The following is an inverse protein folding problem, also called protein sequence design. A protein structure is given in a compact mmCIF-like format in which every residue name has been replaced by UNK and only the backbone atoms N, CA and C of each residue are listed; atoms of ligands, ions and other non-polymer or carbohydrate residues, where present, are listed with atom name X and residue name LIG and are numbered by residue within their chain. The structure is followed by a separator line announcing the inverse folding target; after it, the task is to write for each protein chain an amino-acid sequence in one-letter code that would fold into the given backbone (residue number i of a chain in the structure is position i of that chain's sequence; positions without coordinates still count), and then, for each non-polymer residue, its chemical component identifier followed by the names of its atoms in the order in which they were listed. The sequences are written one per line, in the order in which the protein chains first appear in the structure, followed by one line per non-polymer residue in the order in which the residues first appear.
data_IF_560580853649
#
_entry.id   IF_560580853649
#
_cell.length_a   1.000
_cell.length_b   1.000
_cell.length_c   1.000
_cell.angle_alpha   90.00
_cell.angle_beta   90.00
_cell.angle_gamma   90.00
#
_symmetry.space_group_name_H-M   'P 1'
#
loop_
_entity.id
_entity.type
_entity.pdbx_description
1 polymer ?
#
# COMPACT_ATOMS: atom_id res chain seq x y z
N UNK A 1 14.89 -17.91 -4.61
CA UNK A 1 15.11 -16.97 -3.82
C UNK A 1 13.35 -17.07 -3.10
N UNK A 2 14.21 -17.19 -1.62
CA UNK A 2 12.90 -16.78 -0.22
C UNK A 2 12.31 -15.86 -0.67
N UNK A 3 11.18 -15.35 -0.68
CA UNK A 3 10.20 -13.67 -0.81
C UNK A 3 9.80 -13.92 0.78
N UNK A 4 10.15 -12.78 1.21
CA UNK A 4 9.70 -12.12 2.85
C UNK A 4 8.58 -11.20 2.34
N UNK A 5 8.70 -9.97 1.93
CA UNK A 5 7.73 -9.22 1.16
C UNK A 5 7.47 -8.95 -0.13
N UNK A 6 6.03 -9.11 -0.47
CA UNK A 6 5.59 -8.24 -1.67
C UNK A 6 5.20 -7.07 -1.31
N UNK A 7 5.29 -6.19 -2.90
CA UNK A 7 4.88 -4.73 -2.96
C UNK A 7 3.78 -5.13 -4.20
N UNK A 8 2.94 -5.08 -3.88
CA UNK A 8 1.29 -5.15 -4.73
C UNK A 8 1.11 -3.21 -5.30
N UNK A 9 1.61 -2.52 -6.37
CA UNK A 9 0.87 -1.59 -7.20
C UNK A 9 0.24 -1.60 -8.59
N UNK A 10 -0.02 -0.29 -8.80
CA UNK A 10 -0.99 -0.29 -10.04
C UNK A 10 -0.72 1.24 -10.31
N UNK A 11 0.01 1.04 -11.60
CA UNK A 11 0.32 2.16 -12.75
C UNK A 11 -0.60 2.82 -13.28
N UNK A 12 -1.18 3.71 -13.39
CA UNK A 12 -1.74 4.44 -14.77
C UNK A 12 -0.80 4.70 -15.72
N UNK A 13 -0.88 4.33 -17.09
CA UNK A 13 0.45 4.43 -17.95
C UNK A 13 -0.52 4.98 -19.33
N UNK A 14 -0.15 6.06 -19.88
CA UNK A 14 -0.85 6.80 -21.28
C UNK A 14 0.26 5.74 -22.19
N UNK A 15 0.07 4.76 -22.81
CA UNK A 15 0.47 3.70 -23.61
C UNK A 15 0.26 4.58 -25.05
N UNK A 16 -1.00 4.70 -25.47
CA UNK A 16 -2.04 5.42 -26.59
C UNK A 16 -1.92 6.46 -26.74
N UNK A 17 -2.11 7.62 -27.71
CA UNK A 17 -2.51 8.70 -27.99
C UNK A 17 -3.77 9.10 -27.30
N UNK A 18 -3.47 10.66 -26.77
CA UNK A 18 -4.35 11.64 -26.12
C UNK A 18 -6.14 11.39 -25.71
N UNK A 19 -6.49 10.71 -26.89
CA UNK A 19 -8.11 10.07 -27.00
C UNK A 19 -8.03 8.98 -26.20
N UNK A 20 -7.65 8.10 -26.12
CA UNK A 20 -7.71 6.78 -25.01
C UNK A 20 -7.55 7.04 -23.56
N UNK A 21 -8.57 5.92 -22.54
CA UNK A 21 -7.99 5.80 -21.14
C UNK A 21 -6.28 5.61 -20.77
N UNK A 22 -6.28 6.46 -19.86
CA UNK A 22 -4.69 4.99 -19.20
C UNK A 22 -5.53 3.95 -18.79
N UNK A 23 -4.22 2.83 -19.84
CA UNK A 23 -4.13 1.21 -18.91
C UNK A 23 -3.68 1.52 -17.83
N UNK A 24 -4.39 0.63 -17.02
CA UNK A 24 -3.62 0.38 -16.04
C UNK A 24 -2.63 -0.69 -15.72
N UNK A 25 -1.21 -0.97 -15.45
CA UNK A 25 -0.53 -1.61 -15.20
C UNK A 25 -0.23 -2.19 -13.71
N UNK A 26 -0.45 -3.06 -13.76
CA UNK A 26 -0.19 -4.04 -11.82
C UNK A 26 1.52 -4.61 -12.15
N UNK A 27 1.96 -3.75 -11.01
CA UNK A 27 3.08 -4.11 -10.74
C UNK A 27 3.57 -4.98 -9.73
N UNK A 28 4.62 -6.09 -9.50
CA UNK A 28 4.85 -6.54 -7.99
C UNK A 28 6.12 -6.73 -8.18
N UNK A 29 6.55 -6.32 -7.11
CA UNK A 29 8.18 -6.42 -6.32
C UNK A 29 7.93 -7.45 -5.21
N UNK A 30 9.14 -7.83 -5.31
CA UNK A 30 9.34 -9.07 -3.96
C UNK A 30 10.67 -8.27 -3.29
N UNK A 31 10.60 -8.53 -1.78
CA UNK A 31 11.95 -8.32 -1.29
C UNK A 31 12.36 -9.88 -1.12
N UNK A 32 13.63 -9.94 -1.28
CA UNK A 32 14.04 -11.49 -0.51
C UNK A 32 14.63 -11.47 0.88
N UNK A 33 15.40 -12.17 1.80
CA UNK A 33 15.67 -12.22 2.86
C UNK A 33 16.87 -11.37 3.23
N UNK A 34 17.56 -11.66 1.85
CA UNK A 34 18.79 -10.61 2.01
C UNK A 34 18.76 -9.13 1.82
N UNK A 35 17.20 -8.76 1.59
CA UNK A 35 16.92 -6.99 1.10
C UNK A 35 17.00 -6.85 -0.48
N UNK A 36 17.37 -8.06 -1.01
CA UNK A 36 17.28 -7.50 -2.38
C UNK A 36 15.69 -7.39 -3.10
N UNK A 37 15.87 -6.28 -3.58
CA UNK A 37 14.35 -6.40 -4.51
C UNK A 37 14.78 -7.08 -6.06
N UNK A 38 13.63 -7.41 -6.42
CA UNK A 38 13.21 -8.04 -7.74
C UNK A 38 11.70 -7.83 -8.31
N UNK A 39 12.10 -7.33 -9.52
CA UNK A 39 10.40 -7.45 -10.18
C UNK A 39 10.12 -8.60 -10.47
N UNK A 40 9.14 -8.83 -9.98
CA UNK A 40 8.37 -10.48 -10.32
C UNK A 40 7.34 -11.20 -11.03
N UNK A 41 6.76 -9.28 -11.14
CA UNK A 41 5.67 -9.52 -12.67
C UNK A 41 5.20 -8.07 -13.20
N UNK A 42 4.77 -7.58 -14.53
CA UNK A 42 3.81 -6.37 -14.64
C UNK A 42 3.12 -7.53 -15.62
N UNK A 43 1.60 -6.53 -15.83
CA UNK A 43 0.72 -7.10 -16.53
C UNK A 43 -0.03 -6.04 -16.22
N UNK A 44 -1.16 -6.17 -17.52
CA UNK A 44 -2.22 -5.53 -17.69
C UNK A 44 -3.05 -5.38 -16.94
N UNK A 45 -4.13 -4.36 -16.55
CA UNK A 45 -5.34 -5.11 -15.70
C UNK A 45 -5.96 -3.59 -14.75
N UNK A 46 -7.10 -3.91 -14.08
CA UNK A 46 -7.96 -2.83 -13.27
C UNK A 46 -7.40 -2.73 -11.80
N UNK A 47 -6.77 -1.68 -11.37
CA UNK A 47 -6.56 -1.73 -10.13
C UNK A 47 -7.32 -2.38 -9.08
N UNK A 48 -8.37 -1.51 -9.54
CA UNK A 48 -9.65 -1.80 -8.72
C UNK A 48 -10.28 -3.47 -8.64
N UNK A 49 -10.13 -4.01 -9.67
CA UNK A 49 -10.52 -5.31 -10.24
C UNK A 49 -9.88 -6.82 -9.80
N UNK A 50 -10.56 -6.85 -8.62
CA UNK A 50 -10.47 -8.50 -7.94
C UNK A 50 -9.91 -9.42 -9.27
N UNK A 51 -10.61 -9.87 -10.17
CA UNK A 51 -10.23 -10.64 -11.27
C UNK A 51 -8.97 -10.43 -11.76
N UNK A 52 -8.19 -9.15 -12.10
CA UNK A 52 -7.25 -8.93 -12.26
C UNK A 52 -5.96 -9.20 -11.49
N UNK A 53 -6.18 -8.38 -10.51
CA UNK A 53 -5.20 -8.90 -9.15
C UNK A 53 -5.12 -10.94 -9.06
N UNK A 54 -6.47 -11.32 -9.47
CA UNK A 54 -6.61 -12.62 -8.90
C UNK A 54 -5.35 -13.66 -10.12
N UNK A 55 -5.79 -12.96 -11.17
CA UNK A 55 -5.00 -13.61 -12.47
C UNK A 55 -3.54 -13.65 -12.36
N UNK A 56 -3.28 -12.22 -11.88
CA UNK A 56 -1.74 -11.46 -11.80
C UNK A 56 -1.36 -12.45 -11.00
N UNK A 57 -1.92 -12.79 -9.76
CA UNK A 57 -1.11 -13.64 -8.27
C UNK A 57 -1.21 -15.17 -8.73
N UNK A 58 -2.10 -15.62 -9.49
CA UNK A 58 -2.43 -16.95 -9.98
C UNK A 58 -0.94 -17.27 -10.93
N UNK A 59 -0.40 -16.27 -11.93
CA UNK A 59 0.52 -16.70 -12.57
C UNK A 59 1.54 -16.27 -12.60
N UNK A 60 1.48 -15.30 -11.26
CA UNK A 60 2.98 -15.74 -10.08
C UNK A 60 3.39 -16.78 -9.48
N UNK A 61 1.92 -17.46 -9.11
CA UNK A 61 2.02 -18.38 -8.43
C UNK A 61 2.67 -20.00 -9.11
N UNK A 62 2.02 -19.78 -10.27
CA UNK A 62 2.13 -20.90 -11.39
C UNK A 62 3.87 -20.84 -11.50
N UNK A 63 4.39 -19.48 -11.66
CA UNK A 63 5.96 -19.36 -12.20
C UNK A 63 6.70 -20.16 -10.63
N UNK A 64 6.01 -20.44 -9.73
CA UNK A 64 6.45 -20.63 -8.26
C UNK A 64 6.97 -19.95 -6.79
N UNK A 65 5.59 -18.86 -7.46
CA UNK A 65 6.00 -17.22 -6.35
C UNK A 65 5.21 -18.81 -5.08
N UNK A 66 5.85 -18.54 -3.92
CA UNK A 66 5.28 -19.31 -2.94
C UNK A 66 4.52 -17.98 -1.53
N UNK A 67 3.48 -18.56 -0.93
CA UNK A 67 3.28 -17.17 0.35
C UNK A 67 4.21 -16.55 0.84
N UNK A 68 4.43 -15.65 0.96
CA UNK A 68 5.21 -14.69 1.00
C UNK A 68 4.89 -14.17 2.91
N UNK A 69 5.37 -13.44 3.48
CA UNK A 69 5.34 -12.94 5.11
C UNK A 69 4.15 -11.84 5.08
N UNK A 70 4.13 -10.92 4.08
CA UNK A 70 4.35 -10.06 3.92
C UNK A 70 3.28 -9.51 2.49
N UNK A 71 2.94 -8.93 2.30
CA UNK A 71 2.04 -8.11 1.63
C UNK A 71 1.66 -7.40 1.77
N UNK A 72 2.47 -6.05 1.04
CA UNK A 72 2.31 -4.19 0.93
C UNK A 72 1.49 -4.17 -0.01
N UNK A 73 0.01 -3.41 0.46
CA UNK A 73 -0.19 -2.49 -1.46
C UNK A 73 -1.22 -1.57 -0.50
N UNK A 74 -1.95 -0.72 -2.06
CA UNK A 74 -2.85 1.20 -1.80
C UNK A 74 -3.79 0.30 -0.54
N UNK A 75 -4.56 -0.90 -1.04
CA UNK A 75 -5.67 -0.88 0.35
C UNK A 75 -6.77 -0.69 -0.80
N UNK A 76 -7.13 -1.33 -1.20
CA UNK A 76 -8.23 -1.57 -2.62
C UNK A 76 -9.03 -2.84 -2.06
N UNK A 77 -10.10 -2.81 -1.87
CA UNK A 77 -10.89 -4.27 -1.93
C UNK A 77 -10.32 -4.97 -2.71
N UNK A 78 -10.23 -5.05 -3.71
CA UNK A 78 -10.27 -5.96 -4.74
C UNK A 78 -8.57 -6.95 -4.48
N UNK A 79 -7.74 -5.65 -4.15
CA UNK A 79 -6.36 -6.33 -4.33
C UNK A 79 -6.39 -7.22 -2.70
N UNK A 80 -7.20 -6.87 -1.50
CA UNK A 80 -7.07 -7.65 -0.22
C UNK A 80 -7.68 -8.74 -0.85
N UNK A 81 -8.89 -8.52 -1.06
CA UNK A 81 -9.78 -10.36 -1.84
C UNK A 81 -8.90 -10.89 -2.63
N UNK A 82 -8.46 -10.67 -3.16
CA UNK A 82 -6.82 -11.63 -4.01
C UNK A 82 -6.33 -12.27 -3.03
N UNK A 83 -5.34 -11.21 -2.43
CA UNK A 83 -4.15 -11.53 -1.38
C UNK A 83 -4.79 -12.76 -0.42
N UNK A 84 -6.00 -12.57 0.09
CA UNK A 84 -6.38 -13.49 1.25
C UNK A 84 -6.51 -14.77 0.29
N UNK A 85 -7.01 -15.04 -0.81
CA UNK A 85 -7.97 -16.12 -1.44
C UNK A 85 -6.24 -16.81 -1.99
N UNK A 86 -5.21 -15.92 -2.55
CA UNK A 86 -3.43 -16.71 -3.07
C UNK A 86 -3.21 -17.23 -1.84
N UNK A 87 -2.56 -16.12 -0.56
CA UNK A 87 -2.07 -16.00 0.24
C UNK A 87 -2.38 -16.26 1.61
N UNK A 88 -3.34 -17.08 2.03
CA UNK A 88 -4.42 -16.89 3.42
C UNK A 88 -3.69 -16.89 4.57
N UNK A 89 -2.27 -16.87 4.58
CA UNK A 89 -1.19 -16.90 5.57
C UNK A 89 -0.93 -15.37 5.44
N UNK A 90 -0.32 -14.76 4.60
CA UNK A 90 0.03 -13.86 4.35
C UNK A 90 -0.65 -12.62 5.09
N UNK A 91 0.40 -11.40 5.99
CA UNK A 91 0.02 -10.36 6.90
C UNK A 91 0.25 -9.67 5.47
N UNK A 92 -1.34 -8.53 6.16
CA UNK A 92 -1.46 -7.37 4.94
C UNK A 92 -1.20 -6.11 5.66
N UNK A 93 -0.57 -5.23 4.57
CA UNK A 93 0.26 -4.15 5.27
C UNK A 93 -0.38 -3.06 4.40
N UNK A 94 -1.13 -2.24 4.47
CA UNK A 94 -1.33 -0.67 3.80
C UNK A 94 -0.25 0.03 3.28
N UNK A 95 0.37 0.37 2.59
CA UNK A 95 1.24 1.16 1.59
C UNK A 95 0.95 2.57 2.16
N UNK A 96 2.51 2.85 3.09
CA UNK A 96 2.30 4.20 4.18
C UNK A 96 2.14 5.19 3.11
N UNK A 97 2.77 5.26 2.30
CA UNK A 97 3.20 6.01 0.89
C UNK A 97 1.95 6.59 0.63
N UNK A 98 1.52 5.23 -0.05
CA UNK A 98 -0.17 5.81 -0.72
C UNK A 98 -0.90 6.00 0.33
N UNK A 99 -1.07 6.24 1.42
CA UNK A 99 -1.97 6.44 2.33
C UNK A 99 -1.58 7.92 2.82
N UNK A 100 -0.08 8.40 3.01
CA UNK A 100 0.16 9.81 3.05
C UNK A 100 -0.29 10.33 2.06
N UNK A 101 0.02 9.96 0.55
CA UNK A 101 -0.50 10.89 -0.86
C UNK A 101 -2.17 10.95 -0.42
N UNK A 102 -2.72 10.13 0.02
CA UNK A 102 -3.95 10.15 -0.08
C UNK A 102 -4.70 11.30 1.18
N UNK A 103 -4.01 11.54 2.01
CA UNK A 103 -4.16 12.38 2.71
C UNK A 103 -3.73 13.33 2.79
N UNK A 104 -2.78 14.16 2.23
CA UNK A 104 -1.87 14.86 1.59
C UNK A 104 -2.76 15.59 0.30
N UNK A 105 -3.25 15.12 -0.65
CA UNK A 105 -4.21 14.80 -1.81
C UNK A 105 -5.53 15.83 -1.47
N UNK A 106 -5.85 15.55 -0.39
CA UNK A 106 -7.43 16.35 0.33
C UNK A 106 -6.79 17.17 1.24
N UNK A 107 -5.64 17.90 1.31
CA UNK A 107 -4.84 19.04 1.97
C UNK A 107 -4.59 20.20 1.36
N UNK A 108 -5.05 22.04 1.63
CA UNK A 108 -3.98 22.24 0.87
C UNK A 108 -2.60 22.51 0.58
N UNK A 109 -1.59 23.09 0.04
CA UNK A 109 -0.56 22.55 -0.34
C UNK A 109 0.58 22.99 0.97
N UNK A 110 0.30 24.40 1.50
CA UNK A 110 0.48 24.72 2.47
C UNK A 110 0.61 23.74 3.82
N UNK A 111 -0.02 22.70 3.96
CA UNK A 111 -0.53 21.77 4.45
C UNK A 111 0.61 20.76 4.63
N UNK A 112 1.22 20.10 3.17
CA UNK A 112 1.50 19.25 2.87
C UNK A 112 2.93 18.94 3.58
N UNK A 113 4.10 19.93 4.09
CA UNK A 113 5.18 19.66 4.08
C UNK A 113 4.74 19.05 5.97
N UNK A 114 3.95 19.75 6.73
CA UNK A 114 4.10 19.73 7.98
C UNK A 114 3.41 18.05 8.19
N UNK A 115 2.00 17.84 7.59
CA UNK A 115 1.40 16.70 7.55
C UNK A 115 2.89 15.55 7.24
N UNK A 116 3.58 15.55 5.95
CA UNK A 116 5.01 14.99 5.96
C UNK A 116 6.20 14.17 7.29
N UNK A 117 6.21 15.81 7.76
CA UNK A 117 6.67 15.64 8.91
C UNK A 117 6.08 14.83 10.22
N UNK A 118 4.92 15.34 10.07
CA UNK A 118 4.58 14.44 11.32
C UNK A 118 4.50 12.80 11.20
N UNK A 119 3.93 12.76 9.56
CA UNK A 119 3.60 11.69 9.21
C UNK A 119 5.19 10.14 9.57
N UNK A 120 5.96 10.74 9.16
CA UNK A 120 7.16 10.31 8.89
C UNK A 120 7.85 9.98 10.57
N UNK A 121 7.79 10.91 10.88
CA UNK A 121 8.06 11.13 12.70
C UNK A 121 7.54 10.10 13.66
N UNK A 122 6.07 9.73 13.24
CA UNK A 122 5.04 8.79 13.71
C UNK A 122 5.70 7.15 13.59
N UNK A 123 6.28 7.28 12.91
CA UNK A 123 7.37 5.62 11.95
C UNK A 123 8.75 5.45 12.52
N UNK A 124 9.45 6.43 12.90
CA UNK A 124 10.72 6.76 13.18
C UNK A 124 11.20 7.27 14.58
N UNK A 125 10.44 7.62 15.27
CA UNK A 125 10.29 8.49 16.85
C UNK A 125 9.73 7.18 17.29
N UNK A 126 8.41 6.49 17.37
CA UNK A 126 7.33 5.62 18.09
C UNK A 126 8.42 4.42 18.47
N UNK A 127 8.33 4.28 19.97
CA UNK A 127 9.05 3.16 20.94
C UNK A 127 8.41 1.87 20.63
N UNK A 128 6.68 1.62 20.34
CA UNK A 128 5.64 1.02 19.90
C UNK A 128 4.82 0.91 18.82
N UNK A 129 4.45 -0.03 18.59
CA UNK A 129 2.98 0.15 17.50
C UNK A 129 2.19 0.66 17.75
N UNK A 130 1.49 0.79 19.16
CA UNK A 130 0.40 1.56 20.03
C UNK A 130 0.31 3.53 19.94
N UNK A 131 2.10 3.19 19.98
CA UNK A 131 2.73 4.77 19.72
C UNK A 131 1.84 5.59 18.60
N UNK A 132 2.93 5.19 17.70
CA UNK A 132 2.78 4.92 15.87
C UNK A 132 1.56 5.03 15.86
N UNK A 133 0.38 4.16 16.02
CA UNK A 133 -0.97 4.49 15.38
C UNK A 133 -1.57 5.51 16.38
N UNK A 134 -1.32 6.13 17.37
CA UNK A 134 -2.07 6.99 17.99
C UNK A 134 -1.73 8.36 17.47
N UNK A 135 -0.45 8.44 17.01
CA UNK A 135 -0.01 9.95 16.39
C UNK A 135 -0.53 9.58 14.44
N UNK A 136 -0.26 8.43 14.21
CA UNK A 136 -0.97 8.49 12.80
C UNK A 136 -2.83 8.77 13.13
N UNK A 137 -3.36 8.22 14.15
CA UNK A 137 -4.86 8.49 13.75
C UNK A 137 -5.04 10.06 14.58
N UNK A 138 -3.95 10.54 15.06
CA UNK A 138 -3.90 12.02 15.95
C UNK A 138 -3.83 13.30 14.01
N UNK A 139 -2.67 12.40 13.12
CA UNK A 139 -2.54 13.22 11.93
C UNK A 139 -4.25 13.47 10.77
N UNK A 140 -4.87 11.88 11.43
CA UNK A 140 -6.05 12.22 10.79
C UNK A 140 -7.07 12.99 11.28
N UNK A 141 -7.12 12.81 12.46
CA UNK A 141 -8.64 13.42 13.50
C UNK A 141 -7.98 14.94 13.05
N UNK A 142 -7.05 15.72 13.47
CA UNK A 142 -6.48 16.93 12.68
C UNK A 142 -6.81 16.86 11.51
N UNK A 143 -6.56 16.62 10.56
CA UNK A 143 -6.78 16.81 9.06
C UNK A 143 -8.40 16.82 8.96
N UNK A 144 -8.81 15.96 9.82
CA UNK A 144 -10.26 15.96 9.21
C UNK A 144 -10.98 17.08 10.01
N UNK A 145 -10.97 17.27 11.17
CA UNK A 145 -11.41 18.59 11.73
C UNK A 145 -10.84 19.95 11.08
N UNK A 146 -9.68 19.85 10.44
CA UNK A 146 -9.64 20.91 9.54
C UNK A 146 -9.79 21.16 8.16
N UNK A 147 -10.42 20.04 7.14
CA UNK A 147 -10.33 19.36 6.46
C UNK A 147 -11.61 18.23 5.86
N UNK A 148 -12.84 18.54 6.14
CA UNK A 148 -13.52 17.64 6.23
C UNK A 148 -13.63 16.47 5.23
N UNK A 149 -13.35 16.82 3.44
CA UNK A 149 -12.87 15.70 2.27
C UNK A 149 -11.71 14.87 3.16
N UNK A 150 -10.83 14.96 3.86
CA UNK A 150 -10.04 13.83 4.38
C UNK A 150 -10.38 12.71 5.06
N UNK A 151 -11.89 12.68 6.13
CA UNK A 151 -12.02 12.02 6.16
C UNK A 151 -12.53 10.81 5.88
N UNK A 152 -12.88 10.35 4.77
CA UNK A 152 -12.96 9.65 3.88
C UNK A 152 -11.82 8.85 3.65
N UNK A 153 -10.40 9.27 3.63
CA UNK A 153 -9.34 8.48 3.69
C UNK A 153 -8.81 8.13 4.49
N UNK A 154 -9.13 8.81 5.71
CA UNK A 154 -8.84 8.37 7.21
C UNK A 154 -9.71 7.20 7.50
N UNK A 155 -11.19 6.84 7.36
CA UNK A 155 -11.97 5.96 7.55
C UNK A 155 -11.54 4.43 7.15
N UNK A 156 -11.28 4.53 5.80
CA UNK A 156 -10.29 3.54 4.64
C UNK A 156 -9.77 2.95 5.81
N UNK A 157 -8.75 3.32 6.68
CA UNK A 157 -8.14 3.09 7.56
C UNK A 157 -6.37 3.74 7.29
N UNK A 158 -5.47 3.89 8.43
CA UNK A 158 -4.78 4.28 8.35
C UNK A 158 -3.60 3.09 8.39
N UNK A 159 -2.07 3.33 7.66
CA UNK A 159 -1.40 1.64 7.81
C UNK A 159 -1.43 1.22 8.96
N UNK A 160 -1.51 0.00 9.50
CA UNK A 160 -0.86 -0.79 10.99
C UNK A 160 0.61 -0.29 10.82
N UNK A 161 1.23 0.04 11.98
CA UNK A 161 2.56 0.15 11.84
C UNK A 161 3.45 -0.86 11.74
N UNK A 162 4.80 -0.41 11.10
CA UNK A 162 5.35 -1.58 10.06
C UNK A 162 5.74 -2.44 10.86
N UNK A 163 5.79 -3.87 10.59
CA UNK A 163 5.65 -5.48 11.29
C UNK A 163 6.92 -5.35 12.31
N UNK A 164 7.70 -4.70 11.49
CA UNK A 164 9.36 -4.47 12.16
C UNK A 164 9.13 -4.07 13.55
N UNK A 165 8.30 -3.21 14.45
CA UNK A 165 8.03 -2.51 15.59
C UNK A 165 7.14 -3.81 16.44
N UNK A 166 6.91 -4.88 15.79
CA UNK A 166 6.35 -6.36 16.54
C UNK A 166 6.99 -7.16 17.07
N UNK A 167 8.43 -7.26 16.37
CA UNK A 167 9.27 -8.23 16.47
C UNK A 167 10.13 -7.54 17.76
N UNK A 168 10.44 -8.56 19.01
CA UNK A 168 11.24 -8.45 19.87
C UNK A 168 13.03 -7.83 19.70
#
# INVERSE_FOLDING_TARGET
HELVYLFLDAIDLKLRPEDQPAEGVLVCWGVTLEGRKILLGLALGSRESYESWLAFGRDMTSRGLRSPALVVADGAPGIWKATRELWPQALEQRCTVHALRNVTSKLPERHHQEVKARWWNAFDEARSPGEATRELQGIGADSTAAYPPTRAVTDTGLPAPPTHLRTP
#
